data_IF_196366003267
#
_entry.id   IF_196366003267
#
_cell.length_a   1.000
_cell.length_b   1.000
_cell.length_c   1.000
_cell.angle_alpha   90.00
_cell.angle_beta   90.00
_cell.angle_gamma   90.00
#
_symmetry.space_group_name_H-M   'P 1'
#
loop_
_entity.id
_entity.type
_entity.pdbx_description
1 polymer ?
#
# COMPACT_ATOMS: atom_id res chain seq x y z
N UNK A 1 -13.74 14.74 -1.25
CA UNK A 1 -13.34 13.39 -1.50
C UNK A 1 -14.07 12.70 0.03
N UNK A 2 -15.30 11.23 -0.81
CA UNK A 2 -15.71 10.65 0.75
C UNK A 2 -14.60 9.90 0.97
N UNK A 3 -14.44 9.13 2.15
CA UNK A 3 -13.45 8.31 2.46
C UNK A 3 -13.67 6.87 2.59
N UNK A 4 -13.34 6.11 2.06
CA UNK A 4 -13.25 4.98 1.96
C UNK A 4 -13.17 3.81 3.22
N UNK A 5 -11.67 4.22 3.79
CA UNK A 5 -11.38 4.03 5.11
C UNK A 5 -10.91 5.17 5.97
N UNK A 6 -11.11 5.37 7.24
CA UNK A 6 -11.07 6.45 8.28
C UNK A 6 -10.16 5.59 9.44
N UNK A 7 -8.97 6.17 9.49
CA UNK A 7 -8.60 5.83 10.91
C UNK A 7 -7.95 6.82 11.87
N UNK A 8 -8.14 6.72 12.99
CA UNK A 8 -7.51 7.89 13.89
C UNK A 8 -7.21 6.88 15.21
N UNK A 9 -5.97 7.73 15.86
CA UNK A 9 -5.60 7.31 16.71
C UNK A 9 -5.32 5.78 17.43
N UNK A 10 -4.78 4.92 15.99
CA UNK A 10 -4.75 3.94 15.98
C UNK A 10 -3.24 3.43 16.79
N UNK A 11 -4.09 2.29 18.06
CA UNK A 11 -2.78 2.03 18.94
C UNK A 11 -2.47 0.34 19.07
N UNK A 12 -1.56 -0.07 18.62
CA UNK A 12 -1.57 -2.00 18.85
C UNK A 12 0.04 -2.06 19.61
N UNK A 13 0.13 -2.57 20.65
CA UNK A 13 1.34 -2.98 21.62
C UNK A 13 1.48 -4.55 21.25
N UNK A 14 2.86 -4.42 20.84
CA UNK A 14 3.49 -6.17 20.94
C UNK A 14 4.43 -5.93 21.90
N UNK A 15 5.17 -6.86 21.99
CA UNK A 15 6.69 -7.07 23.53
C UNK A 15 7.63 -6.03 22.76
N UNK A 16 7.65 -6.10 21.05
CA UNK A 16 8.68 -5.53 20.69
C UNK A 16 8.61 -5.03 19.60
N UNK A 17 7.12 -3.77 19.21
CA UNK A 17 6.86 -3.43 18.60
C UNK A 17 5.31 -2.96 19.04
N UNK A 18 5.35 -1.59 18.13
CA UNK A 18 3.60 -1.31 18.13
C UNK A 18 3.48 0.14 17.28
N UNK A 19 2.07 0.39 16.88
CA UNK A 19 1.31 1.14 16.61
C UNK A 19 1.25 1.85 17.48
N UNK A 20 1.78 3.71 17.13
CA UNK A 20 1.67 4.84 18.51
C UNK A 20 1.15 5.68 17.08
N UNK A 21 -0.62 6.14 17.83
CA UNK A 21 -1.60 7.49 17.43
C UNK A 21 -1.57 7.17 15.82
N UNK A 22 -1.42 5.83 15.03
CA UNK A 22 -1.78 5.88 13.70
C UNK A 22 -3.04 6.23 13.59
N UNK A 23 -2.74 7.45 12.30
CA UNK A 23 -3.74 8.10 11.68
C UNK A 23 -3.66 8.48 9.94
N UNK A 24 -4.58 7.95 9.10
CA UNK A 24 -5.07 8.08 7.96
C UNK A 24 -6.08 8.14 7.59
N UNK A 25 -6.32 8.65 5.82
CA UNK A 25 -7.30 8.35 5.56
C UNK A 25 -7.22 7.73 4.06
N UNK A 26 -8.00 6.47 3.52
CA UNK A 26 -7.84 5.73 1.97
C UNK A 26 -9.32 6.47 1.43
N UNK A 27 -9.19 7.23 0.65
CA UNK A 27 -10.36 8.06 -0.29
C UNK A 27 -11.13 6.98 -1.45
N UNK A 28 -12.60 7.28 -1.39
CA UNK A 28 -12.87 6.55 -2.35
C UNK A 28 -12.34 6.79 -3.83
N UNK A 29 -12.55 5.81 -4.69
CA UNK A 29 -12.37 6.34 -6.49
C UNK A 29 -10.89 5.99 -6.64
N UNK A 30 -10.05 5.31 -5.91
CA UNK A 30 -8.71 5.50 -6.15
C UNK A 30 -7.85 4.71 -5.78
N UNK A 31 -6.32 4.42 -6.15
CA UNK A 31 -5.37 3.60 -5.13
C UNK A 31 -4.39 4.04 -4.06
N UNK A 32 -4.65 3.72 -2.84
CA UNK A 32 -3.38 3.86 -1.89
C UNK A 32 -2.91 3.08 -2.10
N UNK A 33 -1.17 3.47 -2.16
CA UNK A 33 -0.20 2.66 -1.37
C UNK A 33 0.35 2.88 -0.43
N UNK A 34 0.56 1.85 0.51
CA UNK A 34 0.75 1.64 1.78
C UNK A 34 2.06 1.15 1.70
N UNK A 35 3.06 2.16 1.98
CA UNK A 35 4.84 1.71 1.49
C UNK A 35 5.17 1.81 3.68
N UNK A 36 6.10 0.99 3.56
CA UNK A 36 7.52 1.14 4.73
C UNK A 36 8.27 0.07 4.11
N UNK A 37 9.20 0.18 5.27
CA UNK A 37 10.31 -1.50 5.42
C UNK A 37 9.56 -2.23 5.85
N UNK A 38 10.18 -3.45 5.93
CA UNK A 38 9.38 -4.72 6.68
C UNK A 38 10.15 -4.87 8.20
N UNK A 39 8.43 -4.27 8.66
CA UNK A 39 8.53 -4.59 10.19
C UNK A 39 8.01 -3.35 10.89
N UNK A 40 8.34 -2.16 9.85
CA UNK A 40 7.45 -0.80 9.78
C UNK A 40 6.57 -1.21 10.28
N UNK A 41 5.57 -2.07 10.07
CA UNK A 41 3.59 -1.79 10.84
C UNK A 41 2.99 -2.00 9.76
N UNK A 42 3.09 -2.30 8.64
CA UNK A 42 1.95 -2.52 7.42
C UNK A 42 0.98 -3.18 7.33
N UNK A 43 1.69 -4.60 7.66
CA UNK A 43 0.52 -5.91 7.69
C UNK A 43 0.22 -5.69 9.59
N UNK A 44 0.58 -5.23 10.53
CA UNK A 44 -0.07 -5.16 11.66
C UNK A 44 -1.24 -3.71 11.44
N UNK A 45 -0.98 -2.72 10.84
CA UNK A 45 -2.20 -2.23 10.49
C UNK A 45 -3.50 -2.91 9.72
N UNK A 46 -3.27 -2.87 8.51
CA UNK A 46 -4.13 -4.10 8.15
C UNK A 46 -5.12 -5.18 8.77
N UNK A 47 -4.47 -5.38 9.22
CA UNK A 47 -4.84 -6.89 10.51
C UNK A 47 -5.87 -5.92 11.31
N UNK A 48 -5.14 -5.21 12.19
CA UNK A 48 -5.89 -4.20 13.05
C UNK A 48 -7.50 -3.60 12.10
N UNK A 49 -7.00 -2.95 10.99
CA UNK A 49 -8.62 -2.19 10.33
C UNK A 49 -9.50 -3.27 10.17
N UNK A 50 -8.96 -4.68 9.61
CA UNK A 50 -9.97 -5.44 9.52
C UNK A 50 -10.44 -6.66 10.78
N UNK A 51 -9.96 -5.77 11.85
CA UNK A 51 -10.13 -6.52 13.26
C UNK A 51 -10.42 -8.23 13.31
N UNK A 52 -8.54 -8.60 12.51
CA UNK A 52 -8.17 -9.87 13.08
C UNK A 52 -7.14 -9.81 13.96
N UNK A 53 -6.92 -8.73 14.53
CA UNK A 53 -6.27 -8.55 16.12
C UNK A 53 -6.68 -6.96 16.96
N UNK A 54 -6.78 -7.26 17.82
CA UNK A 54 -7.28 -6.65 19.26
C UNK A 54 -6.42 -5.46 18.88
N UNK A 55 -7.03 -3.92 19.03
CA UNK A 55 -6.63 -2.78 19.38
C UNK A 55 -6.54 -2.23 20.69
N UNK A 56 -5.07 -1.41 20.80
CA UNK A 56 -5.69 -0.69 22.04
C UNK A 56 -5.96 0.66 22.54
N UNK A 57 -6.65 0.93 21.27
CA UNK A 57 -7.49 2.44 21.17
C UNK A 57 -7.24 2.71 19.76
N UNK A 58 -7.81 3.71 19.57
CA UNK A 58 -8.48 4.36 18.49
C UNK A 58 -9.84 4.11 17.55
N UNK A 59 -10.08 4.81 16.47
CA UNK A 59 -11.62 4.42 15.36
C UNK A 59 -10.82 4.11 14.18
N UNK A 60 -11.87 3.18 13.76
CA UNK A 60 -11.39 2.80 12.28
C UNK A 60 -13.46 2.76 11.68
N UNK A 61 -13.05 3.32 10.69
CA UNK A 61 -14.56 3.73 10.10
C UNK A 61 -14.45 3.55 8.51
N UNK A 62 -15.63 2.37 8.18
CA UNK A 62 -15.28 2.31 6.18
C UNK A 62 -16.80 2.91 6.23
N UNK A 63 -16.61 3.62 5.02
CA UNK A 63 -17.48 4.47 4.49
C UNK A 63 -18.58 5.47 5.56
N UNK A 64 -17.55 5.93 6.31
CA UNK A 64 -18.47 6.86 7.73
C UNK A 64 -18.86 5.71 8.90
N UNK A 65 -19.07 4.60 8.66
CA UNK A 65 -19.29 3.17 9.73
C UNK A 65 -18.23 3.03 10.36
N UNK A 66 -18.52 2.78 11.51
CA UNK A 66 -17.55 2.27 12.75
C UNK A 66 -17.80 0.98 12.33
N UNK A 67 -16.10 0.41 12.32
CA UNK A 67 -16.19 -1.20 12.07
C UNK A 67 -16.51 -1.88 12.96
N UNK A 68 -16.39 -1.59 14.64
CA UNK A 68 -17.07 -2.48 15.36
C UNK A 68 -18.37 -2.46 15.41
N UNK A 69 -19.52 -1.61 15.24
CA UNK A 69 -20.81 -1.57 15.27
C UNK A 69 -21.39 -2.48 13.84
N UNK A 70 -20.46 -2.17 12.68
CA UNK A 70 -20.75 -2.68 11.30
C UNK A 70 -19.90 -3.97 10.94
N UNK A 71 -19.33 -4.46 11.72
CA UNK A 71 -18.82 -5.34 11.37
C UNK A 71 -19.07 -5.93 9.87
N UNK A 72 -19.90 -6.84 10.01
CA UNK A 72 -20.64 -7.88 9.05
C UNK A 72 -20.68 -7.04 7.60
N UNK A 73 -21.33 -5.80 7.83
CA UNK A 73 -22.07 -5.01 6.50
C UNK A 73 -20.61 -4.53 5.76
N UNK A 74 -19.90 -3.75 6.38
CA UNK A 74 -18.90 -3.64 6.10
C UNK A 74 -17.53 -4.85 5.66
N UNK A 75 -17.26 -5.84 6.43
CA UNK A 75 -16.53 -7.26 5.54
C UNK A 75 -17.50 -7.25 4.17
N UNK A 76 -18.50 -7.75 3.55
CA UNK A 76 -19.50 -7.92 3.18
C UNK A 76 -19.21 -7.22 1.57
N UNK A 77 -18.40 -5.77 1.96
CA UNK A 77 -18.00 -4.81 0.81
C UNK A 77 -16.61 -5.18 0.74
N UNK A 78 -15.72 -5.64 1.40
CA UNK A 78 -14.55 -5.79 1.37
C UNK A 78 -13.62 -7.03 0.57
N UNK A 79 -12.99 -6.47 -0.30
CA UNK A 79 -12.13 -7.49 -0.75
C UNK A 79 -11.13 -7.77 0.21
N UNK A 80 -10.54 -8.70 0.13
CA UNK A 80 -9.52 -9.08 0.93
C UNK A 80 -8.15 -9.90 0.71
N UNK A 81 -7.10 -9.71 -0.02
CA UNK A 81 -5.81 -10.43 -0.07
C UNK A 81 -4.82 -10.27 1.01
N UNK A 82 -4.07 -11.70 1.47
CA UNK A 82 -3.58 -11.64 2.58
C UNK A 82 -2.21 -11.89 1.83
N UNK A 83 -0.67 -11.75 2.32
CA UNK A 83 0.55 -12.03 1.88
C UNK A 83 0.38 -13.99 2.43
N UNK A 84 -0.06 -13.95 3.02
CA UNK A 84 0.12 -15.75 3.71
C UNK A 84 -0.78 -16.38 3.04
N UNK A 85 -2.30 -15.43 2.68
CA UNK A 85 -2.76 -16.85 1.94
C UNK A 85 -4.47 -17.12 2.76
N UNK A 86 -3.47 -17.32 3.96
CA UNK A 86 -4.74 -17.90 4.78
C UNK A 86 -5.86 -18.78 4.82
N UNK A 87 -5.15 -19.89 3.47
CA UNK A 87 -6.14 -20.48 2.95
C UNK A 87 -5.85 -22.36 3.75
N UNK A 88 -7.03 -23.16 3.95
CA UNK A 88 -6.47 -24.84 4.09
C UNK A 88 -6.20 -25.69 2.73
N UNK A 89 -4.42 -25.38 3.16
CA UNK A 89 -3.73 -26.00 2.02
C UNK A 89 -4.18 -27.77 1.32
N UNK A 90 -4.88 -28.22 2.29
CA UNK A 90 -5.05 -29.45 1.86
C UNK A 90 -6.35 -29.63 1.13
N UNK A 91 -7.21 -28.42 1.02
CA UNK A 91 -8.51 -28.70 -0.29
C UNK A 91 -8.28 -27.86 -1.57
N UNK A 92 -9.01 -28.39 -2.66
CA UNK A 92 -8.74 -27.95 -3.74
C UNK A 92 -9.55 -26.41 -3.70
N UNK A 93 -8.74 -25.49 -4.89
CA UNK A 93 -9.53 -24.52 -4.81
C UNK A 93 -11.49 -24.24 -4.91
N UNK A 94 -11.95 -25.32 -5.51
CA UNK A 94 -13.23 -25.38 -5.35
C UNK A 94 -13.98 -25.74 -3.83
N UNK A 95 -13.27 -26.31 -3.40
CA UNK A 95 -13.06 -26.50 -1.48
C UNK A 95 -13.49 -25.61 -1.00
N UNK A 96 -12.36 -24.79 -1.34
CA UNK A 96 -12.14 -23.40 -0.41
C UNK A 96 -13.24 -22.33 -0.69
N UNK A 97 -13.54 -22.31 -1.76
CA UNK A 97 -14.58 -21.41 -2.82
C UNK A 97 -15.94 -21.69 -1.97
N UNK A 98 -16.24 -23.31 -1.31
CA UNK A 98 -17.46 -23.01 -1.00
C UNK A 98 -17.47 -23.18 0.54
N UNK A 99 -16.39 -22.91 1.17
CA UNK A 99 -16.53 -22.41 2.62
C UNK A 99 -16.68 -20.65 2.43
N UNK A 100 -16.09 -20.15 2.00
CA UNK A 100 -15.49 -18.66 1.44
C UNK A 100 -17.06 -18.34 0.99
N UNK A 101 -17.54 -18.16 -0.25
CA UNK A 101 -18.98 -17.73 -0.82
C UNK A 101 -20.31 -17.42 0.07
N UNK A 102 -20.18 -18.60 1.29
CA UNK A 102 -21.54 -18.42 1.99
C UNK A 102 -21.25 -17.03 2.77
N UNK A 103 -20.15 -16.70 3.51
CA UNK A 103 -19.71 -15.22 3.96
C UNK A 103 -20.33 -14.15 3.07
N UNK A 104 -20.18 -13.94 1.89
CA UNK A 104 -21.10 -13.04 1.11
C UNK A 104 -22.32 -12.92 0.41
N UNK A 105 -23.31 -11.54 0.70
CA UNK A 105 -24.06 -11.54 0.61
C UNK A 105 -24.36 -11.46 -1.43
N UNK A 106 -22.94 -10.53 -1.96
CA UNK A 106 -23.52 -11.03 -3.50
C UNK A 106 -22.42 -11.42 -4.07
N UNK A 107 -22.06 -12.61 -3.63
CA UNK A 107 -21.16 -13.73 -4.31
C UNK A 107 -22.21 -14.15 -5.91
N UNK A 108 -20.94 -14.08 -6.55
CA UNK A 108 -21.00 -14.36 -7.82
C UNK A 108 -20.18 -15.73 -8.57
N UNK A 109 -21.11 -16.74 -8.86
CA UNK A 109 -20.47 -18.16 -9.12
C UNK A 109 -19.72 -17.43 -10.97
N UNK A 110 -20.55 -16.90 -11.01
CA UNK A 110 -20.36 -16.61 -12.71
C UNK A 110 -18.82 -16.12 -12.68
N UNK A 111 -18.71 -14.77 -11.79
CA UNK A 111 -17.77 -13.99 -11.94
C UNK A 111 -16.30 -15.16 -11.20
N UNK A 112 -16.77 -15.77 -10.10
CA UNK A 112 -15.58 -16.50 -9.73
C UNK A 112 -15.17 -17.16 -10.71
N UNK A 113 -15.90 -18.35 -11.95
CA UNK A 113 -15.52 -19.02 -12.63
C UNK A 113 -14.97 -18.22 -14.08
N UNK A 114 -15.29 -16.98 -14.29
CA UNK A 114 -14.63 -16.06 -15.23
C UNK A 114 -13.48 -15.68 -14.41
N UNK A 115 -13.02 -15.48 -13.32
CA UNK A 115 -12.11 -15.07 -12.64
C UNK A 115 -10.52 -16.66 -12.86
N UNK A 116 -11.66 -18.02 -12.32
CA UNK A 116 -10.30 -18.52 -12.46
C UNK A 116 -9.99 -18.65 -13.73
N UNK A 117 -10.84 -18.93 -15.00
CA UNK A 117 -10.49 -19.27 -16.36
C UNK A 117 -9.44 -18.11 -16.52
N UNK A 118 -9.93 -16.68 -16.65
CA UNK A 118 -8.83 -15.02 -16.95
C UNK A 118 -7.08 -15.58 -16.07
N UNK A 119 -7.18 -16.47 -14.95
CA UNK A 119 -5.85 -16.35 -14.41
C UNK A 119 -5.30 -17.85 -14.53
N UNK A 120 -5.79 -18.77 -15.41
CA UNK A 120 -5.63 -19.80 -15.94
C UNK A 120 -5.88 -20.91 -14.81
N UNK A 121 -6.71 -20.75 -13.76
CA UNK A 121 -6.53 -21.85 -12.28
C UNK A 121 -7.60 -23.00 -12.66
N UNK A 122 -6.76 -24.27 -12.16
CA UNK A 122 -8.11 -25.34 -12.02
C UNK A 122 -8.64 -25.60 -10.63
N UNK A 123 -10.00 -25.11 -10.78
CA UNK A 123 -10.86 -25.16 -9.17
C UNK A 123 -10.44 -26.82 -8.52
N UNK A 124 -10.28 -27.69 -9.23
CA UNK A 124 -9.95 -28.88 -8.77
C UNK A 124 -8.75 -29.50 -7.98
N UNK A 125 -7.55 -28.34 -8.13
CA UNK A 125 -5.92 -28.52 -8.11
C UNK A 125 -6.24 -27.96 -6.58
N UNK A 126 -5.52 -28.99 -5.88
CA UNK A 126 -4.86 -28.35 -4.57
C UNK A 126 -4.28 -27.39 -4.12
N UNK A 127 -4.67 -26.69 -2.80
CA UNK A 127 -3.87 -25.25 -2.90
C UNK A 127 -2.44 -25.73 -2.33
N UNK A 128 -2.51 -26.82 -1.67
CA UNK A 128 -0.49 -26.80 -1.68
C UNK A 128 0.15 -26.93 -2.70
N UNK A 129 -0.44 -27.22 -3.54
CA UNK A 129 0.48 -27.44 -4.71
C UNK A 129 0.56 -26.47 -5.58
N UNK A 130 -0.48 -24.92 -5.38
CA UNK A 130 -0.38 -23.77 -6.00
C UNK A 130 1.47 -23.10 -5.76
N UNK A 131 2.05 -22.67 -6.78
CA UNK A 131 2.93 -21.83 -7.26
C UNK A 131 2.47 -20.20 -5.68
N UNK A 132 3.42 -19.47 -5.54
CA UNK A 132 3.09 -18.25 -4.92
C UNK A 132 1.86 -17.60 -5.47
N UNK A 133 2.46 -17.40 -6.89
CA UNK A 133 1.59 -16.74 -7.82
C UNK A 133 0.28 -17.38 -8.00
N UNK A 134 0.03 -18.22 -8.23
CA UNK A 134 -1.20 -19.09 -8.46
C UNK A 134 -1.83 -18.58 -7.05
N UNK A 135 -1.90 -19.05 -5.91
CA UNK A 135 -2.18 -18.50 -4.66
C UNK A 135 -2.60 -17.02 -4.65
N UNK A 136 -1.64 -16.25 -4.85
CA UNK A 136 -2.08 -14.78 -5.40
C UNK A 136 -3.29 -14.54 -6.02
N UNK A 137 -3.30 -15.01 -7.40
CA UNK A 137 -3.97 -14.97 -8.43
C UNK A 137 -6.11 -15.69 -7.56
N UNK A 138 -5.59 -16.60 -6.74
CA UNK A 138 -7.05 -17.37 -6.59
C UNK A 138 -7.22 -16.25 -5.22
N UNK A 139 -6.46 -16.11 -3.79
CA UNK A 139 -6.84 -14.91 -3.52
C UNK A 139 -7.92 -13.87 -4.15
N UNK A 140 -7.09 -13.30 -5.23
CA UNK A 140 -7.85 -12.53 -6.14
C UNK A 140 -8.90 -12.75 -6.65
N UNK A 141 -9.04 -13.61 -7.10
CA UNK A 141 -10.40 -14.40 -7.54
C UNK A 141 -11.49 -14.60 -6.77
N UNK A 142 -11.68 -14.74 -5.64
CA UNK A 142 -12.42 -15.08 -4.29
C UNK A 142 -12.56 -13.54 -3.93
N UNK A 143 -11.57 -12.17 -3.67
CA UNK A 143 -12.26 -11.19 -3.48
C UNK A 143 -12.75 -10.35 -4.60
N UNK A 144 -12.59 -10.65 -5.68
CA UNK A 144 -13.33 -10.03 -7.10
C UNK A 144 -14.76 -10.65 -6.91
N UNK A 145 -14.83 -11.81 -6.66
CA UNK A 145 -16.25 -12.78 -7.10
C UNK A 145 -17.75 -12.16 -6.32
N UNK A 146 -17.52 -11.36 -5.48
CA UNK A 146 -18.58 -11.05 -4.40
C UNK A 146 -19.16 -9.19 -4.80
N UNK A 147 -18.77 -8.57 -5.46
CA UNK A 147 -18.58 -7.04 -6.02
C UNK A 147 -18.24 -6.50 -4.68
N UNK A 148 -17.25 -6.68 -4.34
CA UNK A 148 -16.43 -6.05 -3.16
C UNK A 148 -16.28 -4.20 -3.90
N UNK A 149 -16.42 -3.52 -2.89
CA UNK A 149 -16.51 -1.94 -2.97
C UNK A 149 -14.66 -1.39 -2.74
N UNK A 150 -14.26 -2.68 -2.08
CA UNK A 150 -13.17 -1.86 -1.43
C UNK A 150 -11.87 -3.19 -1.33
N UNK A 151 -10.84 -3.44 -1.91
CA UNK A 151 -9.64 -4.10 -2.18
C UNK A 151 -8.72 -4.00 -0.77
N UNK A 152 -8.21 -4.60 -0.24
CA UNK A 152 -7.10 -4.37 1.04
C UNK A 152 -6.45 -6.03 0.63
N UNK A 153 -5.29 -5.13 0.44
CA UNK A 153 -4.43 -6.31 0.37
C UNK A 153 -2.85 -5.88 1.12
N UNK A 154 -2.45 -6.86 1.56
CA UNK A 154 -0.99 -7.12 2.32
C UNK A 154 0.24 -7.70 1.39
N UNK A 155 1.31 -6.97 1.21
CA UNK A 155 2.29 -7.71 -0.17
C UNK A 155 1.95 -8.17 -1.31
N UNK A 156 0.68 -8.12 -1.66
CA UNK A 156 0.36 -8.63 -3.14
C UNK A 156 0.94 -8.99 -4.08
N UNK A 157 2.27 -8.42 -4.18
CA UNK A 157 3.40 -8.56 -5.37
C UNK A 157 4.39 -9.95 -4.81
N UNK A 158 4.75 -9.46 -3.48
CA UNK A 158 6.14 -9.77 -2.72
C UNK A 158 6.40 -11.21 -3.24
N UNK A 159 7.73 -11.52 -3.56
CA UNK A 159 7.73 -12.73 -4.41
C UNK A 159 7.47 -13.48 -5.61
N UNK A 160 6.61 -12.72 -6.24
CA UNK A 160 6.01 -13.00 -7.60
C UNK A 160 7.11 -12.78 -8.52
N UNK A 161 6.89 -13.70 -9.89
CA UNK A 161 7.80 -13.02 -10.88
C UNK A 161 6.92 -11.42 -11.66
N UNK A 162 8.16 -11.24 -12.53
CA UNK A 162 7.70 -9.76 -13.32
C UNK A 162 6.69 -10.04 -14.11
N UNK A 163 6.09 -11.07 -14.62
CA UNK A 163 4.95 -11.67 -15.63
C UNK A 163 4.04 -11.06 -14.92
N UNK A 164 3.65 -12.08 -13.68
CA UNK A 164 2.55 -12.20 -12.97
C UNK A 164 2.28 -10.99 -11.87
N UNK A 165 3.31 -10.49 -11.58
CA UNK A 165 3.36 -9.09 -10.88
C UNK A 165 2.67 -7.92 -11.39
N UNK A 166 2.95 -7.93 -13.30
CA UNK A 166 2.30 -7.12 -13.91
C UNK A 166 1.06 -7.29 -14.30
N UNK A 167 0.37 -8.70 -14.32
CA UNK A 167 -0.92 -8.65 -14.79
C UNK A 167 -1.63 -8.46 -13.54
N UNK A 168 -1.19 -8.81 -11.98
CA UNK A 168 -1.88 -8.32 -11.23
C UNK A 168 -2.45 -6.68 -11.04
N UNK A 169 -0.83 -5.82 -11.04
CA UNK A 169 -1.30 -4.32 -11.12
C UNK A 169 -1.68 -4.02 -11.99
N UNK A 170 -2.66 -4.74 -13.11
CA UNK A 170 -3.44 -4.56 -14.11
C UNK A 170 -4.54 -4.19 -13.98
N UNK A 171 -4.69 -5.90 -12.86
CA UNK A 171 -6.33 -5.84 -13.05
C UNK A 171 -6.88 -4.88 -11.33
N UNK A 172 -5.84 -4.45 -10.65
CA UNK A 172 -6.11 -3.40 -9.82
C UNK A 172 -6.51 -2.11 -10.82
N UNK A 173 -5.31 -1.80 -11.39
CA UNK A 173 -6.00 -0.53 -12.13
C UNK A 173 -7.48 -0.73 -12.87
N UNK A 174 -7.84 -1.79 -13.37
CA UNK A 174 -8.37 -2.41 -14.29
C UNK A 174 -10.19 -1.72 -12.96
N UNK A 175 -9.99 -2.64 -11.82
CA UNK A 175 -11.09 -2.39 -10.86
C UNK A 175 -11.46 -1.19 -10.14
N UNK A 176 -10.61 -0.15 -9.93
CA UNK A 176 -10.51 1.22 -9.51
C UNK A 176 -11.41 1.97 -11.11
N UNK A 177 -10.88 1.49 -12.14
CA UNK A 177 -11.00 2.45 -13.34
C UNK A 177 -12.45 2.46 -13.86
N UNK A 178 -13.14 0.78 -13.76
CA UNK A 178 -14.17 0.36 -14.24
C UNK A 178 -15.70 0.70 -13.16
N UNK A 179 -15.35 0.89 -12.38
CA UNK A 179 -16.35 0.43 -11.49
C UNK A 179 -16.54 1.65 -9.80
N UNK A 180 -15.60 2.58 -10.60
CA UNK A 180 -15.21 3.82 -8.61
C UNK A 180 -15.17 3.37 -7.89
N UNK A 181 -14.35 1.97 -7.81
CA UNK A 181 -13.69 1.15 -6.67
C UNK A 181 -12.35 1.69 -6.05
N UNK A 182 -12.33 1.34 -4.71
CA UNK A 182 -11.02 1.74 -4.11
C UNK A 182 -9.96 0.67 -3.76
N UNK A 183 -9.01 1.26 -3.40
CA UNK A 183 -8.15 0.12 -3.55
C UNK A 183 -6.75 0.64 -2.46
N UNK A 184 -6.56 -0.20 -1.22
CA UNK A 184 -5.28 0.14 -0.17
C UNK A 184 -4.71 -1.00 -0.27
N UNK A 185 -3.17 -1.16 -0.94
CA UNK A 185 -2.26 -2.13 -0.73
C UNK A 185 -1.02 -1.87 -0.40
N UNK A 186 -0.70 -2.54 0.39
CA UNK A 186 0.69 -2.58 1.01
C UNK A 186 1.76 -3.30 0.42
N UNK A 187 2.75 -2.52 0.39
CA UNK A 187 4.44 -2.97 -0.31
C UNK A 187 5.79 -2.44 0.02
N UNK A 188 6.42 -2.96 -0.22
CA UNK A 188 8.05 -2.64 0.24
C UNK A 188 8.66 -2.28 -1.04
N UNK A 189 7.75 -2.63 -2.24
CA UNK A 189 8.22 -2.49 -3.63
C UNK A 189 7.86 -1.07 -4.19
N UNK A 190 8.63 0.01 -4.27
CA UNK A 190 8.64 1.06 -4.52
C UNK A 190 8.05 0.87 -6.32
N UNK A 191 8.29 0.20 -7.05
CA UNK A 191 8.05 0.16 -8.27
C UNK A 191 6.77 0.01 -8.78
N UNK A 192 6.35 -0.75 -7.73
CA UNK A 192 4.67 -0.99 -7.84
C UNK A 192 3.69 0.57 -8.08
N UNK A 193 4.60 1.02 -6.89
CA UNK A 193 3.54 2.26 -6.64
C UNK A 193 3.51 3.11 -6.72
N UNK A 194 5.20 3.47 -8.10
CA UNK A 194 5.05 4.46 -9.07
C UNK A 194 4.22 4.42 -9.99
N UNK A 195 3.90 3.08 -10.59
CA UNK A 195 3.01 3.01 -11.29
C UNK A 195 1.44 2.94 -11.55
N UNK A 196 1.33 2.60 -10.20
CA UNK A 196 -0.38 2.85 -10.20
C UNK A 196 -1.49 3.30 -8.93
N UNK A 197 0.09 3.75 -7.88
CA UNK A 197 -0.81 4.30 -6.97
C UNK A 197 -1.08 5.86 -7.48
N UNK A 198 -2.15 6.61 -6.60
CA UNK A 198 -2.60 7.84 -6.58
C UNK A 198 -2.62 8.41 -5.65
N UNK A 199 -2.33 7.83 -4.38
CA UNK A 199 -2.32 8.42 -3.00
C UNK A 199 -1.29 7.27 -2.51
N UNK A 200 0.02 8.22 -1.59
CA UNK A 200 0.93 7.28 -0.73
C UNK A 200 0.78 7.91 0.25
N UNK A 201 0.71 6.38 1.66
CA UNK A 201 1.12 6.26 2.84
C UNK A 201 2.30 5.84 3.21
N UNK A 202 3.13 6.44 4.15
CA UNK A 202 4.06 5.83 4.40
C UNK A 202 4.30 5.93 6.03
N UNK A 203 4.40 4.63 6.45
CA UNK A 203 4.59 4.42 8.08
C UNK A 203 6.27 3.84 7.73
N UNK A 204 6.42 3.90 9.27
CA UNK A 204 7.81 3.63 9.98
C UNK A 204 7.57 3.70 11.21
N UNK A 205 8.87 2.59 11.63
CA UNK A 205 8.49 2.38 13.16
C UNK A 205 6.95 2.26 14.10
N UNK A 206 5.95 2.20 13.19
CA UNK A 206 4.56 1.95 13.94
C UNK A 206 4.08 3.26 13.98
N UNK A 207 4.46 4.31 12.83
CA UNK A 207 4.16 5.48 12.80
C UNK A 207 3.85 6.14 11.74
N UNK A 208 3.09 6.68 11.04
CA UNK A 208 2.81 7.33 9.78
C UNK A 208 3.91 8.69 9.86
N UNK A 209 5.04 8.79 8.58
CA UNK A 209 5.34 9.68 8.21
C UNK A 209 4.93 10.68 7.27
N UNK A 210 3.92 10.37 6.33
CA UNK A 210 3.47 11.30 5.66
C UNK A 210 1.95 10.45 4.83
N UNK A 211 0.96 11.12 4.56
CA UNK A 211 0.07 10.56 3.26
C UNK A 211 -0.09 11.90 2.67
N UNK A 212 0.21 11.56 1.19
CA UNK A 212 0.13 12.65 0.17
C UNK A 212 -0.36 12.31 -1.22
N UNK A 213 -0.68 12.98 -1.82
CA UNK A 213 -1.22 12.64 -3.56
C UNK A 213 0.65 11.86 -3.99
N UNK A 214 0.53 11.15 -5.12
CA UNK A 214 1.90 10.53 -5.33
C UNK A 214 2.29 12.02 -6.24
N UNK A 215 1.70 12.75 -7.08
CA UNK A 215 2.24 13.69 -7.77
C UNK A 215 2.68 14.77 -7.33
N UNK A 216 1.62 15.27 -6.30
CA UNK A 216 1.97 16.63 -5.58
C UNK A 216 3.39 16.07 -4.00
N UNK A 217 3.64 14.64 -3.91
CA UNK A 217 4.67 14.18 -3.62
C UNK A 217 5.57 14.50 -4.26
N UNK A 218 6.35 13.86 -5.50
CA UNK A 218 7.13 13.66 -6.33
C UNK A 218 7.14 15.38 -6.82
N UNK A 219 6.37 16.43 -7.11
CA UNK A 219 6.27 17.74 -7.34
C UNK A 219 7.16 18.74 -6.60
N UNK A 220 7.15 18.19 -5.14
CA UNK A 220 7.42 18.79 -3.94
C UNK A 220 8.94 18.63 -3.79
N UNK A 221 9.13 17.62 -3.97
CA UNK A 221 10.61 16.93 -3.61
C UNK A 221 11.67 16.84 -4.70
N UNK A 222 12.50 17.00 -4.89
CA UNK A 222 13.78 17.48 -6.26
C UNK A 222 15.01 16.56 -5.60
N UNK A 223 16.13 15.79 -6.27
CA UNK A 223 17.78 15.85 -5.96
C UNK A 223 17.90 17.38 -6.42
N UNK A 224 18.79 18.19 -5.53
CA UNK A 224 19.51 19.21 -5.72
C UNK A 224 20.73 18.45 -6.03
N UNK A 225 21.46 19.11 -7.15
CA UNK A 225 23.31 18.67 -7.35
C UNK A 225 23.68 20.07 -7.64
N UNK A 226 25.26 20.08 -7.36
CA UNK A 226 25.92 20.82 -7.11
C UNK A 226 27.24 21.15 -6.85
N UNK A 227 27.93 22.46 -6.55
CA UNK A 227 29.51 22.34 -6.13
C UNK A 227 29.55 22.95 -4.64
N UNK A 228 30.25 22.33 -4.08
CA UNK A 228 30.37 22.10 -2.43
C UNK A 228 31.14 23.50 -2.07
N UNK A 229 31.62 23.78 -3.27
CA UNK A 229 31.85 26.05 -2.40
C UNK A 229 30.92 26.90 -2.21
N UNK A 230 29.83 26.56 -2.86
CA UNK A 230 28.22 27.32 -2.57
C UNK A 230 27.53 26.56 -1.21
N UNK A 231 27.91 25.83 -1.27
CA UNK A 231 27.25 25.47 0.29
C UNK A 231 26.99 26.50 1.23
N UNK A 232 26.23 26.71 1.73
CA UNK A 232 26.00 27.46 3.01
C UNK A 232 25.72 26.41 4.20
N UNK A 233 26.09 27.31 5.77
CA UNK A 233 24.98 26.56 6.81
C UNK A 233 23.40 26.97 6.77
N UNK A 234 22.93 27.55 6.33
CA UNK A 234 21.43 27.77 5.94
C UNK A 234 20.69 26.88 4.47
N UNK A 235 21.92 26.54 3.52
CA UNK A 235 20.99 25.45 2.70
C UNK A 235 20.84 24.19 2.90
N UNK A 236 22.02 24.06 3.74
CA UNK A 236 22.51 22.65 4.04
C UNK A 236 21.18 22.32 5.37
N UNK A 237 20.41 22.97 5.66
CA UNK A 237 19.49 22.82 6.76
C UNK A 237 18.21 22.40 5.70
N UNK A 238 18.29 23.02 4.88
CA UNK A 238 16.77 22.70 3.80
C UNK A 238 16.82 21.45 2.96
N UNK A 239 17.74 20.50 3.27
CA UNK A 239 17.90 19.04 2.50
C UNK A 239 17.65 18.12 3.75
N UNK A 240 16.71 17.21 3.23
CA UNK A 240 16.28 16.06 3.74
C UNK A 240 17.45 14.88 4.24
N UNK A 241 18.36 15.01 2.99
CA UNK A 241 19.56 14.12 3.04
C UNK A 241 20.23 15.33 1.90
N UNK A 242 21.84 14.92 2.57
CA UNK A 242 22.69 15.43 1.69
C UNK A 242 23.97 15.10 1.60
N UNK A 243 24.53 14.14 0.71
CA UNK A 243 25.95 13.93 -0.12
C UNK A 243 26.75 14.50 -0.36
N UNK A 244 27.89 15.18 0.42
CA UNK A 244 29.28 15.19 -0.44
C UNK A 244 30.23 14.45 -0.72
N UNK A 245 30.69 15.03 -2.08
CA UNK A 245 31.68 14.11 -2.31
C UNK A 245 32.99 15.32 -2.74
N UNK A 246 33.93 14.78 -3.20
CA UNK A 246 35.28 15.32 -3.68
C UNK A 246 34.33 16.48 -4.79
N UNK A 247 33.75 15.63 -5.87
CA UNK A 247 32.91 16.59 -7.17
C UNK A 247 31.80 17.21 -6.89
N UNK A 248 31.29 17.77 -5.86
CA UNK A 248 30.13 18.25 -5.56
C UNK A 248 29.45 17.54 -4.50
N UNK A 249 28.22 17.92 -4.54
CA UNK A 249 26.69 17.57 -3.71
C UNK A 249 25.93 17.27 -4.06
N UNK A 250 25.34 16.17 -3.60
CA UNK A 250 23.67 15.39 -4.25
C UNK A 250 22.89 15.42 -2.81
N UNK A 251 21.67 16.08 -3.01
CA UNK A 251 20.54 15.76 -1.86
C UNK A 251 19.03 15.68 -2.00
N UNK A 252 18.36 15.44 -1.11
CA UNK A 252 16.99 15.57 -1.32
C UNK A 252 16.43 16.86 -0.79
N UNK A 253 15.65 17.62 -1.45
CA UNK A 253 15.00 18.49 -0.58
C UNK A 253 13.33 18.75 -1.08
N UNK A 254 12.76 19.36 -0.21
CA UNK A 254 11.21 19.46 -0.27
C UNK A 254 11.16 21.48 -0.59
N UNK A 255 12.58 22.18 -0.58
CA UNK A 255 12.53 23.44 -1.01
C UNK A 255 13.51 23.93 -1.84
N UNK A 256 13.39 22.98 -2.81
CA UNK A 256 13.97 22.88 -4.27
C UNK A 256 14.13 24.51 -4.84
N UNK A 257 13.30 25.07 -5.29
CA UNK A 257 13.05 26.49 -5.28
C UNK A 257 13.90 27.34 -4.47
N UNK A 258 13.78 27.42 -3.34
CA UNK A 258 14.32 28.00 -2.26
C UNK A 258 15.89 27.64 -2.53
N UNK A 259 16.10 26.57 -2.57
CA UNK A 259 17.32 26.56 -2.84
C UNK A 259 18.31 26.85 -4.24
N UNK A 260 17.28 26.31 -5.40
CA UNK A 260 17.63 27.64 -6.44
C UNK A 260 18.37 29.03 -6.22
N UNK A 261 17.61 29.92 -5.33
CA UNK A 261 18.01 31.24 -5.45
C UNK A 261 19.10 31.43 -4.26
N UNK A 262 19.34 30.35 -3.60
CA UNK A 262 20.34 30.06 -2.73
C UNK A 262 21.95 29.53 -3.44
N UNK A 263 21.67 28.82 -4.29
CA UNK A 263 22.02 27.93 -5.03
C UNK A 263 22.20 28.31 -6.90
N UNK A 264 22.31 29.14 -7.01
CA UNK A 264 21.96 29.13 -8.58
C UNK A 264 22.52 28.29 -9.50
N UNK A 265 23.81 27.78 -9.39
CA UNK A 265 24.26 27.15 -10.55
C UNK A 265 23.70 25.44 -10.08
N UNK A 266 22.98 25.27 -9.54
CA UNK A 266 22.94 24.02 -8.64
C UNK A 266 21.47 23.75 -10.06
N UNK A 267 21.46 22.39 -10.56
CA UNK A 267 20.84 21.36 -11.12
C UNK A 267 20.22 20.66 -10.32
N UNK A 268 18.57 21.04 -10.80
CA UNK A 268 17.04 19.85 -9.93
C UNK A 268 16.64 18.80 -10.83
N UNK A 269 16.95 17.52 -10.40
CA UNK A 269 16.24 16.26 -10.91
C UNK A 269 15.07 15.90 -10.38
N UNK A 270 14.73 15.18 -10.88
CA UNK A 270 12.70 14.52 -10.24
C UNK A 270 13.04 13.39 -9.10
N UNK A 271 12.96 13.43 -8.41
CA UNK A 271 12.94 12.15 -7.40
C UNK A 271 12.46 11.16 -7.64
N UNK A 272 12.70 10.02 -6.93
CA UNK A 272 12.26 8.81 -7.15
C UNK A 272 11.18 8.34 -6.06
N UNK A 273 10.07 8.01 -5.86
CA UNK A 273 9.66 7.45 -4.44
C UNK A 273 10.26 6.65 -3.60
N UNK A 274 11.26 5.97 -4.20
CA UNK A 274 12.26 5.57 -3.09
C UNK A 274 13.09 6.51 -2.56
N UNK A 275 14.08 7.65 -3.06
CA UNK A 275 14.53 8.63 -3.06
C UNK A 275 13.95 9.22 -1.63
N UNK A 276 12.46 9.69 -1.69
CA UNK A 276 11.97 10.17 -0.95
C UNK A 276 11.79 9.35 0.70
N UNK A 277 11.41 8.00 0.22
CA UNK A 277 10.91 7.58 1.26
C UNK A 277 12.42 7.02 2.00
N UNK A 278 13.27 6.77 1.95
CA UNK A 278 14.73 6.67 2.04
C UNK A 278 15.28 7.81 2.89
N UNK A 279 15.17 9.27 2.31
CA UNK A 279 15.16 10.06 2.93
C UNK A 279 14.13 10.55 4.22
N UNK A 280 13.00 10.02 4.23
CA UNK A 280 12.13 10.24 5.43
C UNK A 280 12.36 9.13 6.53
N UNK A 281 12.91 7.75 5.99
CA UNK A 281 13.63 6.96 7.18
C UNK A 281 14.98 6.88 7.80
N UNK A 282 15.41 7.04 6.26
CA UNK A 282 16.86 7.47 7.11
C UNK A 282 17.62 8.77 7.72
N UNK A 283 17.11 9.64 6.82
CA UNK A 283 17.47 10.95 6.93
C UNK A 283 17.32 12.17 8.84
N UNK A 284 16.72 11.04 9.89
CA UNK A 284 17.18 12.02 11.00
C UNK A 284 18.45 11.39 12.12
N UNK A 285 19.58 11.56 11.28
CA UNK A 285 20.84 11.60 11.91
C UNK A 285 21.42 12.99 12.85
#
# INVERSE_FOLDING_TARGET
MNNAIEVVGLNKTYANFGLENVSFIVPENCITGFIGANGAGKSTTIKSILRLVNIGGGSIKFWGMDMEKHEREIKDRIGVVLDDGAFYEHLTMAQMKSIIAPAYSNWSDAEFSTNMERFALDPKQKISTLSKGMKAKFALALALSHNADLLIMDEPTSGLDPVVRRELMNIIIDFVRNDGKSVLFSTHIVSDLERVADMLLLIDKGKIVFEEDKDALLDKHKIVKGRNDELTEESRKLFLTLNETAFGFEGLSANAEQLKKMLPSSITERASIEDIMLAYIGGKK
#
